data_IF_894804883964
#
_entry.id   IF_894804883964
#
_cell.length_a   1.000
_cell.length_b   1.000
_cell.length_c   1.000
_cell.angle_alpha   90.00
_cell.angle_beta   90.00
_cell.angle_gamma   90.00
#
_symmetry.space_group_name_H-M   'P 1'
#
loop_
_entity.id
_entity.type
_entity.pdbx_description
1 polymer ?
#
# COMPACT_ATOMS: atom_id res chain seq x y z
N UNK A 1 -15.90 -5.98 1.12
CA UNK A 1 -16.68 -5.11 0.23
C UNK A 1 -16.70 -5.92 -1.54
N UNK A 2 -15.57 -6.23 -1.85
CA UNK A 2 -15.69 -6.45 -3.21
C UNK A 2 -16.41 -7.35 -3.71
N UNK A 3 -15.97 -8.44 -3.03
CA UNK A 3 -16.47 -9.58 -3.16
C UNK A 3 -18.18 -10.13 -2.67
N UNK A 4 -18.84 -9.00 -2.00
CA UNK A 4 -19.98 -8.59 -1.61
C UNK A 4 -20.76 -7.92 -3.14
N UNK A 5 -19.64 -7.03 -3.10
CA UNK A 5 -19.94 -5.94 -4.91
C UNK A 5 -20.48 -6.81 -5.91
N UNK A 6 -19.56 -8.02 -5.86
CA UNK A 6 -19.61 -8.88 -7.12
C UNK A 6 -20.47 -10.13 -7.01
N UNK A 7 -20.80 -10.60 -5.70
CA UNK A 7 -22.36 -11.28 -5.33
C UNK A 7 -23.62 -10.72 -5.77
N UNK A 8 -23.14 -9.38 -5.70
CA UNK A 8 -24.59 -8.18 -5.57
C UNK A 8 -25.02 -8.10 -7.23
N UNK A 9 -23.72 -7.78 -7.83
CA UNK A 9 -24.27 -7.41 -9.55
C UNK A 9 -24.19 -8.34 -10.31
N UNK A 10 -23.61 -9.60 -9.31
CA UNK A 10 -24.09 -11.11 -10.08
C UNK A 10 -25.61 -11.33 -9.84
N UNK A 11 -26.41 -10.82 -9.57
CA UNK A 11 -27.69 -11.09 -9.17
C UNK A 11 -28.22 -9.61 -10.05
N UNK A 12 -28.11 -8.60 -10.80
CA UNK A 12 -28.13 -8.06 -11.72
C UNK A 12 -28.11 -8.51 -12.65
N UNK A 13 -26.89 -9.46 -13.44
CA UNK A 13 -27.36 -10.90 -14.10
C UNK A 13 -28.69 -11.45 -14.08
N UNK A 14 -29.07 -11.48 -12.99
CA UNK A 14 -30.43 -12.69 -12.66
C UNK A 14 -31.50 -11.85 -12.57
N UNK A 15 -31.65 -9.99 -12.82
CA UNK A 15 -32.32 -9.03 -12.99
C UNK A 15 -32.75 -8.82 -14.77
N UNK A 16 -31.74 -9.33 -14.53
CA UNK A 16 -32.14 -9.19 -17.00
C UNK A 16 -32.90 -10.31 -16.93
N UNK A 17 -33.14 -11.77 -16.68
CA UNK A 17 -33.80 -13.26 -16.61
C UNK A 17 -35.27 -12.61 -15.94
N UNK A 18 -35.15 -11.90 -15.13
CA UNK A 18 -36.77 -11.56 -14.48
C UNK A 18 -37.97 -10.62 -15.24
N UNK A 19 -38.61 -11.02 -15.50
CA UNK A 19 -39.23 -9.96 -16.32
C UNK A 19 -40.58 -8.74 -15.59
N UNK A 20 -40.02 -9.17 -14.01
CA UNK A 20 -40.72 -8.88 -13.11
C UNK A 20 -40.21 -7.84 -11.90
N UNK A 21 -38.79 -7.59 -12.04
CA UNK A 21 -37.97 -7.13 -11.38
C UNK A 21 -38.66 -7.22 -9.55
N UNK A 22 -39.03 -8.35 -9.02
CA UNK A 22 -39.44 -8.37 -7.50
C UNK A 22 -38.63 -9.71 -7.02
N UNK A 23 -37.90 -9.34 -5.70
CA UNK A 23 -37.35 -10.43 -4.94
C UNK A 23 -38.29 -11.61 -4.83
N UNK A 24 -37.98 -12.80 -5.02
CA UNK A 24 -38.61 -14.22 -4.22
C UNK A 24 -38.47 -13.84 -2.56
N UNK A 25 -39.88 -14.09 -2.52
CA UNK A 25 -39.64 -14.55 -0.22
C UNK A 25 -38.26 -15.32 -0.43
N UNK A 26 -37.98 -16.30 -0.51
CA UNK A 26 -36.75 -16.97 -0.64
C UNK A 26 -35.03 -15.80 -0.88
N UNK A 27 -35.62 -15.04 -1.34
CA UNK A 27 -34.24 -14.55 -1.31
C UNK A 27 -34.14 -13.26 -0.90
N UNK A 28 -35.19 -12.80 0.38
CA UNK A 28 -34.53 -11.60 1.10
C UNK A 28 -33.70 -11.95 2.22
N UNK A 29 -33.66 -13.21 2.96
CA UNK A 29 -33.04 -13.10 3.91
C UNK A 29 -31.49 -13.03 3.22
N UNK A 30 -31.32 -13.89 2.52
CA UNK A 30 -29.34 -13.56 1.49
C UNK A 30 -29.38 -11.91 0.88
N UNK A 31 -30.38 -11.14 0.94
CA UNK A 31 -30.34 -9.53 0.38
C UNK A 31 -30.30 -8.91 2.32
N UNK A 32 -30.69 -9.47 2.93
CA UNK A 32 -30.87 -8.80 4.47
C UNK A 32 -28.71 -9.11 4.68
N UNK A 33 -28.32 -10.17 4.91
CA UNK A 33 -27.30 -10.63 4.76
C UNK A 33 -25.98 -9.98 4.49
N UNK A 34 -26.22 -9.75 2.90
CA UNK A 34 -25.26 -8.85 2.05
C UNK A 34 -25.28 -7.58 2.24
N UNK A 35 -26.60 -6.64 2.65
CA UNK A 35 -26.16 -5.61 3.50
C UNK A 35 -25.56 -5.16 4.31
N UNK A 36 -25.86 -6.71 5.91
CA UNK A 36 -25.23 -6.62 7.01
C UNK A 36 -23.47 -6.23 6.61
N UNK A 37 -22.98 -6.87 5.59
CA UNK A 37 -21.57 -7.56 5.60
C UNK A 37 -21.55 -6.29 4.71
N UNK A 38 -22.24 -5.56 3.87
CA UNK A 38 -21.81 -4.35 3.26
C UNK A 38 -21.33 -3.33 4.11
N UNK A 39 -22.69 -3.21 5.11
CA UNK A 39 -22.62 -1.88 6.24
C UNK A 39 -21.21 -2.47 7.16
N UNK A 40 -20.62 -3.66 7.72
CA UNK A 40 -19.34 -4.04 7.99
C UNK A 40 -18.57 -3.44 7.42
N UNK A 41 -18.18 -3.46 6.34
CA UNK A 41 -16.90 -3.22 5.64
C UNK A 41 -17.03 -1.72 5.30
N UNK A 42 -18.19 -1.16 5.24
CA UNK A 42 -18.23 0.22 4.82
C UNK A 42 -17.78 1.25 6.07
N UNK A 43 -18.21 0.26 7.33
CA UNK A 43 -17.43 0.94 8.58
C UNK A 43 -15.97 0.79 8.43
N UNK A 44 -15.97 -0.63 8.13
CA UNK A 44 -14.10 -0.68 8.62
C UNK A 44 -13.44 0.37 7.92
N UNK A 45 -13.59 -0.03 6.37
CA UNK A 45 -13.10 1.12 5.42
C UNK A 45 -13.26 2.47 5.90
N UNK A 46 -14.23 2.93 6.36
CA UNK A 46 -14.38 4.63 6.96
C UNK A 46 -13.69 4.72 7.77
N UNK A 47 -13.27 3.44 9.07
CA UNK A 47 -12.20 4.04 10.20
C UNK A 47 -10.82 3.56 9.97
N UNK A 48 -10.19 3.45 8.61
CA UNK A 48 -9.37 3.02 8.77
C UNK A 48 -8.15 3.99 7.96
N UNK A 49 -8.45 4.89 6.70
CA UNK A 49 -7.37 5.77 6.62
C UNK A 49 -8.20 6.95 5.93
N UNK A 50 -7.57 7.99 5.74
CA UNK A 50 -8.55 9.02 5.02
C UNK A 50 -8.26 8.68 2.98
N UNK A 51 -7.70 7.92 2.42
CA UNK A 51 -8.01 7.20 1.14
C UNK A 51 -9.20 6.33 0.56
N UNK A 52 -9.64 6.09 1.96
CA UNK A 52 -10.96 5.18 1.98
C UNK A 52 -12.42 5.68 1.33
N UNK A 53 -12.24 7.39 1.30
CA UNK A 53 -12.94 8.21 0.95
C UNK A 53 -12.71 8.70 -0.67
N UNK A 54 -11.55 8.58 -1.03
CA UNK A 54 -11.30 7.92 -2.71
C UNK A 54 -11.49 6.28 -3.06
N UNK A 55 -11.81 5.58 -2.23
CA UNK A 55 -11.92 4.12 -3.14
C UNK A 55 -13.85 4.68 -3.02
N UNK A 56 -14.60 5.04 -2.15
CA UNK A 56 -15.69 5.53 -2.12
C UNK A 56 -16.15 6.20 -2.69
N UNK A 57 -15.62 7.25 -3.43
CA UNK A 57 -15.68 8.21 -4.50
C UNK A 57 -15.51 7.77 -5.91
N UNK A 58 -14.81 7.14 -5.91
CA UNK A 58 -14.60 6.50 -6.90
C UNK A 58 -15.19 4.91 -7.22
N UNK A 59 -15.83 4.43 -6.78
CA UNK A 59 -16.95 3.44 -6.71
C UNK A 59 -18.25 4.30 -6.58
N UNK A 60 -18.56 5.18 -6.41
CA UNK A 60 -19.78 6.02 -6.52
C UNK A 60 -19.87 6.53 -7.97
N UNK A 61 -18.89 6.74 -8.45
CA UNK A 61 -18.77 7.42 -9.92
C UNK A 61 -19.09 6.29 -10.60
N UNK A 62 -18.49 5.06 -10.68
CA UNK A 62 -18.00 3.71 -11.34
C UNK A 62 -19.66 3.31 -11.52
N UNK A 63 -20.46 3.46 -9.99
CA UNK A 63 -21.71 2.51 -10.09
C UNK A 63 -22.87 3.81 -10.79
N UNK A 64 -21.98 5.05 -11.17
CA UNK A 64 -23.25 5.68 -10.91
C UNK A 64 -24.34 5.52 -12.41
N UNK A 65 -23.86 4.94 -13.41
CA UNK A 65 -24.65 4.18 -14.54
C UNK A 65 -25.83 3.56 -14.47
N UNK A 66 -25.40 2.68 -13.45
CA UNK A 66 -26.62 1.79 -12.45
C UNK A 66 -27.39 2.75 -11.32
N UNK A 67 -27.58 3.67 -10.96
CA UNK A 67 -28.01 4.26 -10.00
C UNK A 67 -29.43 3.91 -9.94
N UNK A 68 -30.29 3.82 -11.24
CA UNK A 68 -31.59 3.51 -11.28
C UNK A 68 -31.77 2.19 -10.92
N UNK A 69 -30.80 0.85 -10.98
CA UNK A 69 -30.86 0.12 -10.85
C UNK A 69 -30.70 -0.40 -9.33
N UNK A 70 -29.87 0.26 -9.23
CA UNK A 70 -29.37 0.43 -7.85
C UNK A 70 -30.43 0.88 -6.44
N UNK A 71 -31.14 1.66 -6.76
CA UNK A 71 -32.34 2.62 -6.39
C UNK A 71 -33.33 1.31 -6.24
N UNK A 72 -33.47 0.57 -7.25
CA UNK A 72 -34.88 -0.09 -7.29
C UNK A 72 -34.73 -1.52 -5.90
N UNK A 73 -33.32 -1.83 -6.66
CA UNK A 73 -32.51 -3.09 -5.83
C UNK A 73 -32.94 -2.24 -3.87
N UNK A 74 -32.49 -1.00 -3.54
CA UNK A 74 -32.34 -0.56 -2.39
C UNK A 74 -33.87 -0.44 -2.12
N UNK A 75 -35.09 -0.40 -2.83
CA UNK A 75 -36.32 -0.11 -2.67
C UNK A 75 -36.79 -1.25 -1.79
N UNK A 76 -36.70 -2.70 -3.15
CA UNK A 76 -37.26 -4.29 -2.93
C UNK A 76 -36.60 -4.61 -1.64
N UNK A 77 -35.23 -3.87 -1.32
CA UNK A 77 -35.29 -4.75 0.38
C UNK A 77 -35.81 -3.69 1.04
N UNK A 78 -36.72 -4.70 2.14
CA UNK A 78 -37.70 -4.23 2.92
C UNK A 78 -37.01 -3.04 4.35
N UNK A 79 -37.69 -2.55 4.60
CA UNK A 79 -37.54 -1.43 5.69
C UNK A 79 -36.96 -1.70 7.06
N UNK A 80 -37.13 -3.08 7.48
CA UNK A 80 -36.31 -3.66 8.78
C UNK A 80 -35.02 -3.87 8.35
N UNK A 81 -34.51 -4.46 7.06
CA UNK A 81 -32.89 -4.76 6.73
C UNK A 81 -32.24 -3.79 6.68
N UNK A 82 -32.61 -2.59 5.72
CA UNK A 82 -32.14 -1.46 5.54
C UNK A 82 -31.90 -0.82 7.16
N UNK A 83 -32.54 -0.97 8.07
CA UNK A 83 -32.82 -0.29 9.51
C UNK A 83 -31.35 -0.70 10.19
N UNK A 84 -31.78 -2.36 10.22
CA UNK A 84 -30.90 -3.18 10.51
C UNK A 84 -29.21 -3.12 10.01
N UNK A 85 -29.37 -2.69 9.12
CA UNK A 85 -27.74 -2.45 8.51
C UNK A 85 -27.23 -0.93 8.72
N UNK A 86 -28.04 -0.05 8.79
CA UNK A 86 -27.36 1.06 9.12
C UNK A 86 -27.32 1.57 10.70
N UNK A 87 -28.07 0.88 11.51
CA UNK A 87 -27.31 0.38 13.16
C UNK A 87 -26.43 -0.23 13.22
N UNK A 88 -26.39 -1.55 12.54
CA UNK A 88 -25.08 -2.23 12.30
C UNK A 88 -24.08 -1.23 12.12
N UNK A 89 -23.99 -0.54 10.58
CA UNK A 89 -22.95 0.37 10.24
C UNK A 89 -22.57 1.73 11.29
N UNK A 90 -23.63 2.46 11.97
CA UNK A 90 -23.09 3.42 13.42
C UNK A 90 -22.71 3.20 14.21
N UNK A 91 -22.92 1.34 15.14
CA UNK A 91 -22.80 0.85 15.98
C UNK A 91 -21.25 0.51 15.73
N UNK A 92 -20.71 0.36 14.51
CA UNK A 92 -19.33 -0.59 14.45
C UNK A 92 -18.35 0.85 14.13
N UNK A 93 -19.12 1.99 13.14
CA UNK A 93 -18.12 3.18 13.47
C UNK A 93 -18.21 3.68 15.02
N UNK A 94 -19.08 3.74 15.96
CA UNK A 94 -19.32 4.63 17.20
C UNK A 94 -18.46 3.31 18.44
N UNK A 95 -18.59 2.09 17.70
CA UNK A 95 -18.04 1.23 18.69
C UNK A 95 -16.02 1.07 18.26
N UNK A 96 -15.71 1.07 16.86
CA UNK A 96 -13.80 1.43 16.47
C UNK A 96 -13.84 2.32 16.57
N UNK A 97 -14.06 3.58 16.49
CA UNK A 97 -13.60 5.04 16.96
C UNK A 97 -13.69 5.29 18.18
N UNK A 98 -14.68 4.69 19.17
CA UNK A 98 -14.45 4.75 20.23
C UNK A 98 -13.35 3.42 21.52
N UNK A 99 -12.80 2.90 20.29
CA UNK A 99 -12.08 2.07 21.00
C UNK A 99 -12.73 0.83 21.93
N UNK A 100 -13.94 0.65 21.03
CA UNK A 100 -14.78 -0.04 22.27
C UNK A 100 -14.81 0.59 23.54
N UNK A 101 -15.06 2.21 23.68
CA UNK A 101 -15.74 2.77 24.19
C UNK A 101 -14.53 2.45 25.61
N UNK A 102 -13.12 2.74 25.52
CA UNK A 102 -11.97 2.84 25.89
C UNK A 102 -11.68 4.31 25.65
N UNK A 103 -11.81 4.85 24.75
CA UNK A 103 -11.43 6.22 24.74
C UNK A 103 -12.62 6.97 23.68
N UNK A 104 -13.19 7.35 24.38
CA UNK A 104 -14.45 8.20 23.57
C UNK A 104 -13.97 9.51 22.79
N UNK A 105 -12.63 10.16 23.20
CA UNK A 105 -12.04 11.08 22.20
C UNK A 105 -11.41 10.53 21.29
N UNK A 106 -11.49 9.76 20.65
CA UNK A 106 -10.86 9.00 19.92
C UNK A 106 -11.97 8.76 18.32
N UNK A 107 -13.08 9.08 19.35
CA UNK A 107 -14.09 9.15 18.03
C UNK A 107 -14.18 10.57 17.04
N UNK A 108 -13.14 11.47 17.63
CA UNK A 108 -12.82 12.81 16.76
C UNK A 108 -11.98 12.27 15.76
N UNK A 109 -10.88 11.46 16.23
CA UNK A 109 -10.03 11.26 14.62
C UNK A 109 -10.53 10.28 13.53
N UNK A 110 -11.38 9.70 14.01
CA UNK A 110 -12.31 8.87 12.82
C UNK A 110 -13.28 10.29 12.21
N UNK A 111 -13.56 11.23 12.77
CA UNK A 111 -14.37 12.26 11.81
C UNK A 111 -12.94 13.38 10.99
N UNK A 112 -12.00 13.23 12.15
CA UNK A 112 -10.68 13.85 11.13
C UNK A 112 -10.73 13.05 10.15
N UNK A 113 -10.73 11.91 9.87
CA UNK A 113 -9.88 10.78 8.69
C UNK A 113 -10.38 11.82 7.24
N UNK A 114 -11.88 12.43 7.55
CA UNK A 114 -12.28 12.86 6.46
C UNK A 114 -12.08 14.31 6.16
N UNK A 115 -11.78 15.21 7.34
CA UNK A 115 -10.96 16.88 6.91
C UNK A 115 -9.35 16.34 6.49
N UNK A 116 -8.79 15.00 7.09
CA UNK A 116 -7.55 15.05 6.09
C UNK A 116 -7.30 14.82 4.91
N UNK A 117 -8.67 13.76 4.29
CA UNK A 117 -8.85 13.65 2.88
C UNK A 117 -9.59 14.66 2.15
N UNK A 118 -9.92 15.84 2.42
CA UNK A 118 -10.94 17.36 2.10
C UNK A 118 -9.30 18.14 1.95
N UNK A 119 -8.18 18.32 2.80
CA UNK A 119 -7.09 18.83 3.22
C UNK A 119 -6.44 18.29 2.16
N UNK A 120 -5.86 17.18 1.60
CA UNK A 120 -5.13 16.44 0.68
C UNK A 120 -5.56 17.19 -0.52
N UNK A 121 -6.49 17.76 -0.93
CA UNK A 121 -6.52 18.25 -2.10
C UNK A 121 -6.41 19.75 -2.67
N UNK A 122 -5.66 20.20 -1.40
CA UNK A 122 -4.86 21.83 -1.74
C UNK A 122 -3.63 21.28 -0.69
N UNK A 123 -3.08 20.23 0.07
CA UNK A 123 -2.11 20.31 1.17
C UNK A 123 -0.83 19.55 -0.30
N UNK A 124 0.28 19.75 -0.16
CA UNK A 124 0.94 19.15 -1.36
C UNK A 124 1.66 17.97 -0.39
N UNK A 125 1.21 16.75 -0.93
CA UNK A 125 2.27 15.80 -0.54
C UNK A 125 3.55 15.17 -0.52
N UNK A 126 3.86 15.84 -1.62
CA UNK A 126 5.80 15.81 -1.76
C UNK A 126 5.73 14.65 -2.55
N UNK A 127 5.21 13.90 -3.59
CA UNK A 127 4.63 12.96 -3.94
C UNK A 127 4.45 13.55 -5.67
N UNK A 128 5.31 13.16 -6.68
CA UNK A 128 4.92 13.82 -7.86
C UNK A 128 3.35 12.88 -8.51
N UNK A 129 2.94 13.82 -9.50
CA UNK A 129 1.84 12.96 -10.11
C UNK A 129 2.13 11.75 -11.26
N UNK A 130 3.14 11.23 -11.60
CA UNK A 130 4.16 10.20 -11.96
C UNK A 130 3.95 9.05 -10.85
N UNK A 131 3.93 9.54 -9.72
CA UNK A 131 4.78 8.52 -8.80
C UNK A 131 3.75 7.11 -8.26
N UNK A 132 2.07 7.51 -8.16
CA UNK A 132 1.14 6.20 -8.41
C UNK A 132 1.22 5.30 -9.73
N UNK A 133 1.14 5.74 -10.34
CA UNK A 133 1.65 4.84 -11.50
C UNK A 133 2.79 4.25 -12.19
N UNK A 134 4.27 4.79 -11.23
CA UNK A 134 5.07 4.12 -11.49
C UNK A 134 5.10 3.25 -10.53
N UNK A 135 4.87 3.39 -9.37
CA UNK A 135 4.93 2.46 -8.48
C UNK A 135 4.53 1.44 -8.70
N UNK A 136 3.07 1.43 -8.88
CA UNK A 136 1.89 0.07 -9.49
C UNK A 136 3.19 -0.44 -11.03
N UNK A 137 3.81 -0.02 -11.13
CA UNK A 137 4.65 -0.05 -12.32
C UNK A 137 5.99 -0.99 -11.62
N UNK A 138 6.54 -0.11 -11.19
CA UNK A 138 7.53 -0.70 -10.56
C UNK A 138 7.75 -1.93 -9.30
N UNK A 139 6.46 -2.11 -8.30
CA UNK A 139 6.53 -3.11 -7.55
C UNK A 139 5.49 -3.80 -7.92
N UNK A 140 4.56 -3.95 -8.86
CA UNK A 140 3.61 -4.46 -9.62
C UNK A 140 3.35 -4.86 -10.55
N UNK A 141 4.65 -5.10 -11.72
CA UNK A 141 4.27 -5.34 -13.01
C UNK A 141 3.72 -6.10 -13.88
N UNK A 142 3.77 -7.31 -12.99
CA UNK A 142 2.58 -8.24 -13.50
C UNK A 142 1.22 -7.53 -13.43
N UNK A 143 0.72 -7.18 -12.71
CA UNK A 143 -0.67 -7.28 -12.22
C UNK A 143 -0.65 -5.75 -12.81
N UNK A 144 0.19 -4.57 -13.45
CA UNK A 144 0.17 -3.38 -14.35
C UNK A 144 0.18 -4.08 -15.78
N UNK A 145 0.50 -5.23 -16.22
CA UNK A 145 0.83 -5.55 -17.79
C UNK A 145 -0.84 -6.12 -17.80
N UNK A 146 -1.32 -7.30 -16.81
CA UNK A 146 -2.59 -7.49 -17.14
C UNK A 146 -3.70 -6.61 -16.59
N UNK A 147 -3.72 -6.30 -16.17
CA UNK A 147 -4.76 -5.05 -15.49
C UNK A 147 -4.89 -3.86 -16.84
N UNK A 148 -4.07 -3.35 -17.71
CA UNK A 148 -3.95 -2.73 -18.95
C UNK A 148 -4.70 -3.98 -20.24
N UNK A 149 -4.10 -5.06 -20.15
CA UNK A 149 -4.69 -6.05 -20.68
C UNK A 149 -6.24 -6.23 -20.35
N UNK A 150 -6.45 -6.63 -19.26
CA UNK A 150 -7.64 -6.51 -18.89
C UNK A 150 -8.86 -5.13 -19.07
N UNK A 151 -8.26 -3.94 -18.85
CA UNK A 151 -8.97 -2.73 -19.33
C UNK A 151 -9.36 -2.95 -20.72
N UNK A 152 -8.45 -3.44 -21.71
CA UNK A 152 -8.77 -3.32 -22.82
C UNK A 152 -9.76 -4.59 -23.27
N UNK A 153 -9.47 -5.20 -22.98
CA UNK A 153 -10.47 -6.38 -23.09
C UNK A 153 -11.97 -5.95 -22.37
N UNK A 154 -12.43 -5.33 -21.38
CA UNK A 154 -13.32 -4.61 -20.70
C UNK A 154 -14.08 -3.48 -21.59
N UNK A 155 -13.19 -2.96 -22.11
CA UNK A 155 -13.32 -1.74 -23.04
C UNK A 155 -14.23 -2.80 -24.61
N UNK A 156 -13.49 -3.43 -25.58
CA UNK A 156 -14.33 -4.31 -26.38
C UNK A 156 -15.39 -4.96 -25.96
N UNK A 157 -15.56 -5.52 -24.92
CA UNK A 157 -16.27 -6.86 -24.93
C UNK A 157 -17.72 -5.56 -24.32
N UNK A 158 -17.62 -4.47 -23.74
CA UNK A 158 -18.84 -3.67 -23.19
C UNK A 158 -19.58 -3.68 -22.50
N UNK A 159 -19.32 -5.47 -21.50
CA UNK A 159 -20.07 -5.53 -20.17
C UNK A 159 -20.13 -4.49 -19.06
N UNK A 160 -21.17 -4.67 -18.38
CA UNK A 160 -21.58 -3.28 -17.42
C UNK A 160 -20.51 -3.67 -16.36
N UNK A 161 -20.13 -5.28 -15.98
CA UNK A 161 -19.63 -4.93 -14.71
C UNK A 161 -17.79 -4.52 -15.17
N UNK A 162 -17.43 -5.10 -15.96
CA UNK A 162 -16.18 -4.57 -16.94
C UNK A 162 -15.82 -2.86 -16.83
N UNK A 163 -17.25 -2.35 -17.37
CA UNK A 163 -17.08 -0.76 -17.41
C UNK A 163 -16.94 -0.39 -16.38
N UNK A 164 -17.42 -0.96 -14.80
CA UNK A 164 -17.54 -0.66 -13.50
C UNK A 164 -16.08 -0.37 -13.05
N UNK A 165 -15.30 -1.75 -13.47
CA UNK A 165 -13.97 -2.05 -12.99
C UNK A 165 -12.86 -0.67 -13.70
N UNK A 166 -13.12 -0.89 -15.08
CA UNK A 166 -12.49 0.27 -15.47
C UNK A 166 -12.78 1.49 -15.38
N UNK A 167 -13.88 2.51 -15.28
CA UNK A 167 -14.58 3.11 -15.02
C UNK A 167 -13.67 3.70 -13.33
N UNK A 168 -13.81 2.87 -11.96
CA UNK A 168 -13.10 2.52 -11.01
C UNK A 168 -11.48 2.81 -10.77
N UNK A 169 -11.21 1.92 -11.80
CA UNK A 169 -9.56 2.45 -12.16
C UNK A 169 -8.63 3.70 -12.49
N UNK A 170 -9.85 3.90 -13.42
CA UNK A 170 -9.41 5.35 -14.19
C UNK A 170 -10.02 6.72 -13.34
N UNK A 171 -11.17 6.30 -12.29
CA UNK A 171 -10.91 7.69 -11.52
C UNK A 171 -10.48 7.09 -9.89
N UNK A 172 -9.81 6.15 -9.69
CA UNK A 172 -8.97 6.07 -8.98
C UNK A 172 -7.30 6.73 -9.19
N UNK A 173 -7.09 6.49 -10.48
CA UNK A 173 -6.04 6.61 -10.48
C UNK A 173 -6.04 8.56 -11.59
N UNK A 174 -6.99 8.69 -11.78
CA UNK A 174 -6.84 10.83 -11.37
C UNK A 174 -6.75 11.11 -10.28
N UNK A 175 -7.75 10.19 -9.18
CA UNK A 175 -7.62 10.72 -7.73
C UNK A 175 -5.78 11.15 -7.60
N UNK A 176 -5.34 10.34 -8.14
CA UNK A 176 -3.68 10.06 -7.33
C UNK A 176 -3.19 11.22 -8.44
N UNK A 177 -3.76 12.17 -9.00
CA UNK A 177 -3.18 13.40 -9.49
C UNK A 177 -3.29 14.28 -8.54
N UNK A 178 -4.46 14.28 -7.76
CA UNK A 178 -4.24 15.68 -5.95
C UNK A 178 -3.03 15.43 -5.24
N UNK A 179 -3.17 17.20 -5.34
CA UNK A 179 -1.57 17.21 -4.66
C UNK A 179 -1.55 16.78 -3.58
N UNK A 180 -1.99 16.32 -2.62
CA UNK A 180 -1.70 15.87 -1.09
C UNK A 180 -1.61 14.10 -0.92
N UNK A 181 -1.43 13.20 -2.60
CA UNK A 181 -1.49 12.03 -2.60
C UNK A 181 0.23 11.54 -1.80
N UNK A 182 -0.58 10.33 -1.18
CA UNK A 182 0.10 9.80 -0.35
C UNK A 182 0.88 8.01 -0.92
N UNK A 183 2.09 7.58 -0.23
CA UNK A 183 1.85 6.03 -0.73
C UNK A 183 1.37 5.28 -0.78
N UNK A 184 0.16 5.63 0.28
CA UNK A 184 -1.27 4.73 -0.14
C UNK A 184 -2.40 4.67 -0.81
N UNK A 185 -2.50 6.07 -1.51
CA UNK A 185 -3.17 5.54 -2.78
C UNK A 185 -2.89 5.06 -3.58
N UNK A 186 -1.08 4.14 -3.55
CA UNK A 186 -1.53 2.93 -4.63
C UNK A 186 -2.17 1.95 -4.14
N UNK A 187 -1.97 1.93 -2.94
CA UNK A 187 -3.15 0.18 -2.39
C UNK A 187 -4.41 0.40 -2.64
N UNK A 188 -4.99 2.00 -2.64
CA UNK A 188 -6.29 2.00 -3.15
C UNK A 188 -6.88 1.49 -4.73
N UNK A 189 -5.67 2.64 -5.48
CA UNK A 189 -5.39 1.85 -6.91
C UNK A 189 -5.22 0.04 -7.26
N UNK A 190 -4.92 -0.55 -6.91
CA UNK A 190 -4.21 -1.64 -6.58
C UNK A 190 -5.60 -2.72 -7.23
N UNK A 191 -7.00 -2.32 -5.67
CA UNK A 191 -8.23 -2.96 -5.92
C UNK A 191 -8.84 -2.95 -7.40
N UNK A 192 -9.09 -1.90 -8.21
CA UNK A 192 -10.08 -2.29 -9.40
C UNK A 192 -8.86 -3.17 -10.20
N UNK A 193 -7.58 -2.82 -10.15
CA UNK A 193 -6.84 -3.23 -11.21
C UNK A 193 -6.41 -5.12 -10.89
N UNK A 194 -7.02 -5.21 -9.52
CA UNK A 194 -6.56 -6.64 -9.32
C UNK A 194 -8.00 -7.60 -10.27
N UNK A 195 -8.70 -6.38 -10.42
CA UNK A 195 -10.23 -7.04 -10.82
C UNK A 195 -10.18 -7.54 -12.56
N UNK A 196 -9.56 -6.00 -12.49
CA UNK A 196 -9.02 -6.47 -14.54
C UNK A 196 -7.98 -7.11 -14.89
N UNK A 197 -6.86 -7.29 -14.00
CA UNK A 197 -6.11 -7.91 -13.97
C UNK A 197 -7.02 -9.73 -13.74
N UNK A 198 -7.57 -10.12 -12.75
CA UNK A 198 -8.19 -11.10 -12.67
C UNK A 198 -8.91 -11.58 -14.34
N UNK A 199 -9.57 -10.84 -14.82
CA UNK A 199 -10.28 -11.33 -16.01
C UNK A 199 -8.93 -11.16 -17.17
N UNK A 200 -8.30 -10.91 -17.45
CA UNK A 200 -7.33 -11.04 -18.08
C UNK A 200 -6.54 -11.87 -18.06
N UNK A 201 -5.88 -12.45 -16.47
CA UNK A 201 -5.58 -14.06 -16.00
C UNK A 201 -6.69 -14.38 -16.23
N UNK A 202 -7.50 -15.27 -16.32
CA UNK A 202 -8.29 -16.17 -16.77
C UNK A 202 -8.67 -16.57 -18.13
N UNK A 203 -8.99 -15.16 -19.11
CA UNK A 203 -8.75 -15.19 -20.36
C UNK A 203 -7.26 -16.20 -21.05
N UNK A 204 -6.02 -15.68 -20.60
CA UNK A 204 -4.86 -15.84 -20.34
C UNK A 204 -4.85 -17.16 -20.39
N UNK A 205 -5.71 -17.95 -18.92
CA UNK A 205 -5.62 -19.16 -18.78
C UNK A 205 -6.26 -20.15 -19.56
N UNK A 206 -6.98 -19.90 -19.77
CA UNK A 206 -8.29 -20.38 -21.21
C UNK A 206 -7.28 -20.43 -22.41
N UNK A 207 -6.52 -19.34 -22.56
CA UNK A 207 -5.63 -19.75 -23.85
C UNK A 207 -4.55 -20.82 -23.49
N UNK A 208 -3.87 -20.58 -22.71
CA UNK A 208 -3.04 -21.46 -22.10
C UNK A 208 -3.55 -23.00 -22.04
N UNK A 209 -4.56 -23.52 -21.63
CA UNK A 209 -5.44 -24.59 -21.42
C UNK A 209 -5.94 -25.74 -23.11
N UNK A 210 -6.00 -24.35 -24.28
CA UNK A 210 -6.50 -24.86 -25.27
C UNK A 210 -5.76 -25.37 -26.50
N UNK A 211 -6.13 -26.93 -26.79
CA UNK A 211 -4.83 -28.02 -27.20
C UNK A 211 -4.37 -26.96 -28.37
N UNK A 212 -2.42 -27.10 -28.08
CA UNK A 212 -1.73 -26.74 -29.06
C UNK A 212 -1.45 -27.69 -30.03
N UNK A 213 -1.25 -27.73 -31.44
CA UNK A 213 -0.76 -28.62 -31.87
C UNK A 213 0.95 -28.45 -31.87
N UNK A 214 1.17 -27.02 -31.52
CA UNK A 214 2.84 -26.23 -31.53
C UNK A 214 3.45 -26.20 -30.52
N UNK A 215 3.44 -26.75 -28.94
CA UNK A 215 3.31 -26.32 -27.86
C UNK A 215 5.06 -26.29 -27.97
N UNK A 216 5.63 -27.16 -28.64
CA UNK A 216 7.14 -27.58 -28.66
C UNK A 216 7.74 -25.94 -29.35
N UNK A 217 7.43 -25.30 -30.48
CA UNK A 217 7.95 -24.54 -30.79
C UNK A 217 7.31 -23.56 -30.08
N UNK A 218 6.17 -23.41 -29.50
CA UNK A 218 5.62 -22.37 -28.45
C UNK A 218 6.62 -22.08 -27.24
N UNK A 219 7.27 -23.49 -26.84
CA UNK A 219 8.12 -23.45 -25.41
C UNK A 219 9.72 -23.27 -25.77
N UNK A 220 10.06 -23.34 -27.38
CA UNK A 220 11.26 -23.31 -28.06
C UNK A 220 11.45 -21.57 -27.93
N UNK A 221 10.38 -20.63 -28.33
CA UNK A 221 10.17 -19.33 -28.49
C UNK A 221 10.22 -18.71 -27.19
N UNK A 222 9.23 -19.28 -26.24
CA UNK A 222 9.11 -18.70 -24.97
C UNK A 222 10.40 -19.01 -24.44
N UNK A 223 11.60 -19.62 -24.71
CA UNK A 223 12.53 -19.51 -24.03
C UNK A 223 13.82 -18.54 -24.89
N UNK A 224 13.77 -18.70 -26.08
CA UNK A 224 14.52 -17.71 -27.20
C UNK A 224 13.88 -15.75 -26.15
N UNK A 225 12.61 -15.97 -26.38
CA UNK A 225 12.30 -14.79 -25.56
C UNK A 225 13.11 -14.17 -23.85
N UNK A 226 12.47 -15.28 -23.01
CA UNK A 226 13.10 -14.86 -21.84
C UNK A 226 14.77 -14.78 -21.94
N UNK A 227 15.63 -15.81 -22.63
CA UNK A 227 16.70 -15.17 -22.81
C UNK A 227 17.31 -13.87 -23.32
N UNK A 228 16.32 -13.41 -24.28
CA UNK A 228 16.02 -11.88 -24.74
C UNK A 228 16.03 -11.03 -23.43
N UNK A 229 15.11 -10.71 -22.77
CA UNK A 229 14.76 -10.35 -22.15
C UNK A 229 16.06 -10.01 -20.58
N UNK A 230 16.72 -11.48 -20.14
CA UNK A 230 17.66 -10.90 -19.82
C UNK A 230 19.04 -10.77 -20.07
N UNK A 231 18.83 -10.91 -21.23
CA UNK A 231 20.16 -10.11 -22.13
C UNK A 231 19.55 -8.12 -21.50
N UNK A 232 18.22 -8.40 -22.37
CA UNK A 232 17.99 -6.44 -22.11
C UNK A 232 18.09 -6.15 -20.56
N UNK A 233 17.47 -7.04 -19.75
CA UNK A 233 17.58 -6.50 -18.25
C UNK A 233 18.94 -5.93 -17.82
N UNK A 234 20.33 -6.81 -18.17
CA UNK A 234 21.60 -6.92 -17.76
C UNK A 234 21.92 -5.46 -18.62
N UNK A 235 21.88 -4.76 -20.02
CA UNK A 235 22.11 -3.74 -20.70
C UNK A 235 21.48 -2.84 -19.73
N UNK A 236 20.40 -3.13 -19.25
CA UNK A 236 19.71 -2.25 -18.35
C UNK A 236 20.20 -1.87 -17.53
N UNK A 237 20.73 -2.67 -16.52
CA UNK A 237 21.30 -2.81 -15.20
C UNK A 237 22.66 -2.11 -15.51
N UNK A 238 23.49 -2.10 -16.69
CA UNK A 238 24.62 -1.57 -17.15
C UNK A 238 24.85 -0.03 -17.00
N UNK A 239 23.61 0.18 -18.27
CA UNK A 239 22.92 1.65 -17.99
C UNK A 239 22.89 2.51 -16.93
N UNK A 240 21.86 1.76 -15.89
CA UNK A 240 22.01 2.26 -14.28
C UNK A 240 23.18 2.74 -13.87
N UNK A 241 23.63 1.41 -13.78
CA UNK A 241 25.01 1.67 -13.09
C UNK A 241 26.25 2.19 -13.72
N UNK A 242 26.58 2.63 -15.08
CA UNK A 242 27.41 3.41 -15.43
C UNK A 242 27.00 5.02 -16.02
N UNK A 243 25.72 4.91 -16.07
CA UNK A 243 24.96 6.15 -17.19
C UNK A 243 25.62 6.26 -19.15
N UNK A 244 26.25 5.29 -18.84
CA UNK A 244 27.20 5.30 -20.40
C UNK A 244 25.86 5.00 -21.23
N UNK A 245 26.43 5.82 -22.77
CA UNK A 245 25.38 6.11 -23.68
C UNK A 245 25.62 4.58 -24.31
N UNK A 246 26.58 4.04 -24.59
CA UNK A 246 26.71 2.37 -24.71
C UNK A 246 25.88 1.83 -25.24
N UNK A 247 25.11 1.65 -23.85
CA UNK A 247 23.86 0.69 -23.64
C UNK A 247 22.94 1.31 -24.31
N UNK A 248 22.41 2.71 -24.60
CA UNK A 248 20.81 2.86 -25.49
C UNK A 248 20.77 2.38 -26.71
N UNK A 249 21.49 2.44 -27.49
CA UNK A 249 21.41 0.94 -28.51
C UNK A 249 20.79 -0.26 -28.44
N UNK A 250 20.82 -0.76 -27.83
CA UNK A 250 20.62 -2.02 -26.85
C UNK A 250 19.32 -1.97 -26.04
N UNK A 251 18.81 -0.82 -25.45
CA UNK A 251 17.77 -0.91 -24.87
C UNK A 251 16.71 -0.45 -25.67
N UNK A 252 16.70 0.07 -26.80
CA UNK A 252 15.98 0.58 -28.16
C UNK A 252 15.79 -0.76 -29.23
N UNK A 253 17.30 -1.47 -29.56
CA UNK A 253 16.81 -2.37 -30.57
C UNK A 253 16.31 -3.70 -30.18
N UNK A 254 16.81 -4.26 -28.45
CA UNK A 254 16.38 -5.04 -28.26
C UNK A 254 14.94 -5.65 -28.16
N UNK A 255 13.94 -4.88 -27.65
CA UNK A 255 12.73 -4.41 -26.82
C UNK A 255 12.19 -4.50 -29.30
N UNK A 256 12.52 -3.83 -30.15
CA UNK A 256 12.42 -3.92 -31.49
C UNK A 256 12.33 -5.15 -32.12
N UNK A 257 13.32 -6.46 -31.49
CA UNK A 257 13.47 -7.29 -32.17
C UNK A 257 12.85 -8.13 -31.50
N UNK A 258 12.32 -8.27 -30.08
CA UNK A 258 10.99 -8.84 -29.25
C UNK A 258 9.67 -8.99 -29.95
N UNK A 259 9.31 -7.32 -30.55
CA UNK A 259 8.34 -6.99 -30.85
C UNK A 259 8.15 -7.38 -32.19
N UNK A 260 9.42 -7.54 -33.12
CA UNK A 260 9.42 -7.97 -34.61
C UNK A 260 9.38 -9.73 -34.77
N UNK A 261 9.92 -10.51 -33.42
CA UNK A 261 10.21 -11.47 -33.04
C UNK A 261 8.52 -12.10 -32.94
N UNK A 262 7.72 -11.48 -32.15
CA UNK A 262 6.58 -11.57 -31.83
C UNK A 262 4.98 -11.50 -33.18
N UNK A 263 5.43 -10.27 -33.91
CA UNK A 263 4.66 -10.64 -35.30
C UNK A 263 5.36 -11.38 -36.15
N UNK A 264 6.49 -11.68 -36.34
CA UNK A 264 6.71 -12.52 -37.45
C UNK A 264 6.23 -13.96 -36.82
N UNK A 265 6.15 -14.48 -35.53
CA UNK A 265 5.64 -15.26 -35.31
C UNK A 265 4.23 -15.27 -35.60
N UNK A 266 3.49 -14.56 -34.87
CA UNK A 266 1.99 -14.09 -35.26
C UNK A 266 1.94 -14.47 -36.87
N UNK A 267 2.37 -14.13 -37.71
CA UNK A 267 1.86 -14.74 -38.99
C UNK A 267 2.60 -15.41 -39.64
N UNK A 268 3.30 -16.58 -38.90
CA UNK A 268 3.69 -18.10 -39.30
C UNK A 268 2.86 -19.03 -38.24
N UNK A 269 2.98 -18.80 -36.95
CA UNK A 269 1.91 -19.93 -36.58
C UNK A 269 0.55 -19.32 -36.18
N UNK A 270 0.49 -18.23 -36.14
CA UNK A 270 -0.59 -17.57 -36.00
C UNK A 270 -1.43 -16.65 -35.20
N UNK A 271 -1.71 -15.56 -34.95
CA UNK A 271 -1.83 -14.80 -33.71
C UNK A 271 -2.29 -15.58 -31.85
N UNK A 272 -2.76 -16.18 -32.26
CA UNK A 272 -3.36 -17.38 -30.69
C UNK A 272 -2.05 -17.73 -30.24
N UNK A 273 -0.94 -18.36 -31.07
CA UNK A 273 0.19 -18.96 -30.90
C UNK A 273 0.99 -18.07 -30.25
N UNK A 274 1.22 -16.68 -30.76
CA UNK A 274 2.23 -15.51 -29.96
C UNK A 274 1.24 -15.08 -28.91
N UNK A 275 -0.09 -14.75 -28.64
CA UNK A 275 -0.29 -14.10 -28.10
C UNK A 275 0.05 -14.90 -26.64
N UNK A 276 -0.22 -16.62 -27.19
CA UNK A 276 -0.31 -17.88 -25.63
C UNK A 276 2.00 -17.54 -25.24
N UNK A 277 2.72 -16.95 -26.53
CA UNK A 277 4.45 -16.98 -25.97
C UNK A 277 4.64 -15.62 -25.27
N UNK A 278 3.78 -14.92 -25.94
CA UNK A 278 3.96 -13.67 -24.91
C UNK A 278 3.48 -13.44 -23.98
N UNK A 279 2.06 -14.01 -23.87
CA UNK A 279 1.78 -14.04 -22.21
C UNK A 279 2.20 -14.77 -21.54
N UNK A 280 2.73 -15.74 -21.72
CA UNK A 280 4.08 -17.02 -21.24
C UNK A 280 4.98 -16.17 -20.84
N UNK A 281 5.57 -15.67 -21.32
CA UNK A 281 6.90 -15.00 -21.42
C UNK A 281 6.17 -13.63 -20.17
N UNK A 282 5.38 -12.70 -20.11
CA UNK A 282 5.52 -11.88 -19.27
C UNK A 282 4.86 -12.25 -18.00
N UNK A 283 4.23 -13.75 -18.02
CA UNK A 283 3.95 -14.44 -16.73
C UNK A 283 5.02 -14.74 -16.00
N UNK A 284 5.98 -15.39 -16.89
CA UNK A 284 7.30 -15.73 -16.16
C UNK A 284 8.09 -14.75 -15.75
N UNK A 285 8.48 -13.76 -16.57
CA UNK A 285 8.87 -12.61 -16.32
C UNK A 285 8.65 -11.58 -15.06
N UNK A 286 7.19 -11.30 -14.88
CA UNK A 286 5.91 -10.80 -14.12
C UNK A 286 6.50 -11.69 -12.69
N UNK A 287 6.55 -13.10 -12.81
CA UNK A 287 6.57 -13.97 -11.01
C UNK A 287 7.74 -13.33 -11.17
N UNK A 288 8.82 -13.66 -11.81
CA UNK A 288 10.54 -13.76 -11.24
C UNK A 288 10.44 -12.24 -10.19
N UNK A 289 9.74 -11.32 -11.67
CA UNK A 289 10.02 -10.01 -10.67
C UNK A 289 9.33 -9.38 -9.12
N UNK A 290 8.43 -10.34 -9.20
CA UNK A 290 7.27 -10.05 -7.67
C UNK A 290 8.21 -10.87 -7.01
N UNK A 291 8.51 -11.74 -7.22
CA UNK A 291 9.37 -12.67 -5.91
C UNK A 291 10.43 -11.79 -5.74
N UNK A 292 11.46 -10.98 -6.69
CA UNK A 292 12.42 -10.69 -6.38
C UNK A 292 12.22 -9.26 -5.64
N UNK A 293 10.68 -8.49 -5.50
CA UNK A 293 10.72 -7.08 -4.95
C UNK A 293 9.93 -7.90 -4.04
N UNK A 294 9.36 -9.21 -3.07
CA UNK A 294 9.30 -9.90 -2.39
C UNK A 294 10.48 -9.78 -1.64
N UNK A 295 11.65 -10.66 -1.88
CA UNK A 295 12.58 -10.69 -1.23
C UNK A 295 13.49 -9.94 -0.79
N UNK A 296 13.47 -8.77 -2.05
CA UNK A 296 14.11 -7.00 -1.64
C UNK A 296 13.39 -6.88 0.02
N UNK A 297 11.89 -6.29 0.08
CA UNK A 297 11.24 -6.16 1.03
C UNK A 297 11.50 -7.19 2.25
N UNK A 298 11.46 -8.20 2.32
CA UNK A 298 11.53 -9.15 3.33
C UNK A 298 12.34 -9.66 4.37
N UNK A 299 13.29 -9.51 3.03
CA UNK A 299 15.02 -9.96 3.79
C UNK A 299 15.49 -8.77 3.68
N UNK A 300 16.66 -8.08 5.10
CA UNK A 300 17.27 -7.69 5.23
C UNK A 300 18.92 -7.36 5.01
N UNK A 301 19.06 -8.07 3.64
CA UNK A 301 20.24 -8.93 3.27
C UNK A 301 20.83 -7.35 2.95
N UNK A 302 21.81 -7.82 4.16
CA UNK A 302 23.14 -6.94 4.35
C UNK A 302 22.43 -5.82 5.69
N UNK A 303 23.44 -6.11 7.01
CA UNK A 303 23.05 -5.23 7.61
C UNK A 303 23.46 -3.88 7.47
N UNK A 304 24.81 -3.54 6.64
CA UNK A 304 25.37 -2.82 6.33
C UNK A 304 24.87 -1.71 5.03
N UNK A 305 24.37 -2.87 4.27
CA UNK A 305 23.23 -2.26 2.70
C UNK A 305 21.88 -2.51 3.07
N UNK A 306 21.57 -2.79 3.51
CA UNK A 306 20.69 -2.48 4.16
C UNK A 306 19.46 -1.82 4.93
N UNK A 307 20.69 -0.65 5.55
CA UNK A 307 20.15 0.79 6.04
C UNK A 307 19.93 1.36 4.73
N UNK A 308 20.43 1.63 3.88
CA UNK A 308 20.01 2.33 2.28
C UNK A 308 18.98 1.78 1.62
N UNK A 309 18.94 0.28 1.43
CA UNK A 309 17.87 -0.16 0.51
C UNK A 309 16.39 0.71 1.37
N UNK A 310 15.75 1.56 0.16
CA UNK A 310 14.45 1.88 0.66
C UNK A 310 13.68 1.18 0.05
N UNK A 311 12.86 -0.22 0.21
CA UNK A 311 12.20 -1.00 -0.05
C UNK A 311 10.92 -0.52 -0.66
N UNK A 312 10.46 1.12 -0.26
CA UNK A 312 9.50 1.81 -0.46
C UNK A 312 10.03 3.23 -0.34
N UNK A 313 9.44 4.41 -1.01
CA UNK A 313 9.46 5.84 -0.54
C UNK A 313 8.16 6.04 0.09
N UNK A 314 8.37 5.87 1.62
CA UNK A 314 7.46 6.44 2.42
C UNK A 314 7.72 7.76 3.23
N UNK A 315 7.05 8.70 3.10
CA UNK A 315 7.41 10.34 3.38
C UNK A 315 8.28 9.78 4.80
N UNK A 316 7.54 9.02 5.89
CA UNK A 316 7.82 8.94 7.05
C UNK A 316 7.83 7.31 7.11
N UNK A 317 9.35 6.66 7.66
CA UNK A 317 9.67 5.72 8.05
C UNK A 317 10.57 5.19 9.51
N UNK A 318 9.94 4.31 10.19
CA UNK A 318 10.70 4.01 11.41
C UNK A 318 11.90 3.73 11.33
N UNK A 319 13.13 3.96 12.07
CA UNK A 319 14.40 3.38 11.52
C UNK A 319 14.67 2.20 12.31
N UNK A 320 15.24 1.43 12.10
CA UNK A 320 15.48 0.21 12.75
C UNK A 320 16.29 0.39 14.08
N UNK A 321 17.19 1.20 14.54
CA UNK A 321 17.74 2.11 15.56
C UNK A 321 16.69 2.09 16.69
N UNK A 322 15.30 2.68 16.71
CA UNK A 322 14.40 2.94 17.49
C UNK A 322 14.27 1.75 18.54
N UNK A 323 14.23 0.22 18.16
CA UNK A 323 14.81 -0.90 18.45
C UNK A 323 15.89 -1.14 19.58
N UNK A 324 17.02 -1.01 18.97
CA UNK A 324 18.40 -1.11 20.03
C UNK A 324 17.79 0.47 20.95
N UNK A 325 17.14 1.46 20.55
CA UNK A 325 16.91 2.25 22.13
C UNK A 325 16.00 1.94 22.83
N UNK A 326 14.68 1.23 22.80
CA UNK A 326 13.89 0.29 23.24
C UNK A 326 15.00 -0.44 23.71
N UNK A 327 15.62 -1.40 23.76
CA UNK A 327 16.23 -2.19 24.24
C UNK A 327 17.49 -1.60 25.54
N UNK A 328 18.10 -0.65 24.84
CA UNK A 328 18.88 0.29 25.71
C UNK A 328 18.10 0.43 27.12
N UNK A 329 16.88 1.26 26.77
CA UNK A 329 16.18 1.51 27.94
C UNK A 329 15.62 0.23 28.69
N UNK A 330 15.43 -0.71 28.22
CA UNK A 330 14.99 -2.06 29.10
C UNK A 330 16.21 -2.04 29.66
N UNK A 331 17.67 -2.71 29.47
CA UNK A 331 19.06 -2.83 29.73
C UNK A 331 19.10 -1.94 31.02
N UNK A 332 18.88 -0.23 31.07
CA UNK A 332 18.88 0.52 32.16
C UNK A 332 17.72 0.08 33.16
N UNK A 333 17.05 0.05 33.23
CA UNK A 333 15.92 -0.51 33.29
C UNK A 333 16.45 -1.48 34.12
N UNK A 334 16.63 -2.69 33.58
CA UNK A 334 17.07 -4.30 34.42
C UNK A 334 18.24 -4.15 35.49
N UNK A 335 18.97 -2.79 34.70
CA UNK A 335 20.18 -3.12 35.67
C UNK A 335 19.77 -2.00 37.48
N UNK A 336 19.02 -0.90 36.83
CA UNK A 336 18.28 -0.31 38.14
C UNK A 336 17.10 -0.75 39.11
N UNK A 337 16.32 -1.34 38.80
CA UNK A 337 14.96 -1.80 38.28
C UNK A 337 14.69 -3.31 39.32
N UNK A 338 15.78 -4.24 38.36
CA UNK A 338 15.16 -5.69 38.23
C UNK A 338 14.37 -6.10 37.23
N UNK A 339 13.33 -5.07 36.79
CA UNK A 339 12.37 -5.17 35.91
C UNK A 339 12.28 -4.61 34.61
N UNK A 340 12.32 -4.86 33.31
CA UNK A 340 12.64 -4.64 31.76
C UNK A 340 11.55 -3.14 31.83
N UNK A 341 10.75 -2.81 32.38
CA UNK A 341 9.66 -1.66 32.10
C UNK A 341 9.42 -1.27 33.28
N UNK A 342 10.06 -0.83 34.23
CA UNK A 342 9.95 -0.14 35.49
C UNK A 342 10.23 1.00 35.70
N UNK A 343 11.14 1.56 35.20
CA UNK A 343 11.95 2.73 35.01
C UNK A 343 11.45 3.97 34.70
N UNK A 344 11.30 4.92 35.65
CA UNK A 344 10.49 6.14 35.31
C UNK A 344 11.18 6.76 34.15
N UNK A 345 9.86 6.92 32.94
CA UNK A 345 10.71 7.60 31.46
C UNK A 345 9.90 8.58 31.09
N UNK A 346 10.39 9.98 31.47
CA UNK A 346 9.74 10.87 30.55
C UNK A 346 10.16 11.56 29.02
N UNK A 347 8.97 11.73 28.34
CA UNK A 347 9.14 11.73 26.82
C UNK A 347 8.28 12.81 26.88
N UNK A 348 9.57 14.04 26.04
CA UNK A 348 9.01 15.01 24.99
C UNK A 348 8.73 14.55 24.23
N UNK A 349 7.14 14.38 23.83
CA UNK A 349 6.79 14.29 22.27
C UNK A 349 5.39 14.78 22.30
N UNK A 350 5.63 16.49 22.17
CA UNK A 350 4.62 16.78 21.61
C UNK A 350 4.93 16.49 20.09
N UNK A 351 4.04 15.01 20.16
CA UNK A 351 3.43 14.26 18.76
C UNK A 351 3.70 13.51 18.16
N UNK A 352 4.89 13.12 18.72
CA UNK A 352 5.71 11.19 18.56
C UNK A 352 4.57 10.27 18.88
N UNK A 353 3.69 9.88 18.02
CA UNK A 353 3.18 8.65 18.65
C UNK A 353 3.57 7.80 18.10
N UNK A 354 4.66 6.97 17.77
CA UNK A 354 5.94 6.37 16.98
C UNK A 354 6.44 5.75 18.29
N UNK A 355 7.17 6.82 19.35
CA UNK A 355 7.96 6.49 20.44
C UNK A 355 6.83 6.10 21.15
N UNK A 356 5.35 7.08 21.77
CA UNK A 356 4.95 6.67 22.47
C UNK A 356 4.66 5.06 21.93
N UNK A 357 4.16 4.54 20.75
CA UNK A 357 3.99 3.05 20.68
C UNK A 357 4.88 2.00 21.20
N UNK A 358 6.01 2.47 20.53
CA UNK A 358 7.30 1.55 20.72
C UNK A 358 7.69 1.84 22.71
N UNK A 359 7.24 3.05 23.27
CA UNK A 359 7.49 2.52 24.65
C UNK A 359 6.40 2.32 25.58
N UNK A 360 5.24 1.89 24.72
CA UNK A 360 4.13 1.95 25.67
C UNK A 360 3.86 0.87 26.87
N UNK A 361 4.95 -0.01 26.80
CA UNK A 361 4.74 -1.23 27.57
C UNK A 361 5.68 -0.76 28.72
N UNK A 362 5.76 0.20 29.09
CA UNK A 362 7.00 0.70 30.26
C UNK A 362 5.93 1.27 31.40
N UNK A 363 5.88 1.20 32.35
CA UNK A 363 4.56 1.43 33.94
C UNK A 363 4.49 2.63 33.80
N UNK A 364 5.92 3.51 33.75
CA UNK A 364 6.35 5.00 34.69
C UNK A 364 6.39 5.94 33.15
N UNK A 365 6.22 5.43 31.81
CA UNK A 365 5.85 6.52 30.78
C UNK A 365 5.42 7.44 31.54
N UNK A 366 5.62 9.09 31.30
CA UNK A 366 5.45 10.13 31.66
C UNK A 366 5.61 11.32 30.48
N UNK A 367 4.53 11.88 29.78
CA UNK A 367 4.78 12.90 29.22
C UNK A 367 4.79 14.52 29.48
N UNK A 368 5.91 14.50 29.05
CA UNK A 368 6.64 16.09 29.45
C UNK A 368 6.49 17.24 28.25
N UNK A 369 5.66 18.40 28.71
CA UNK A 369 5.92 19.69 27.74
C UNK A 369 6.77 20.05 27.18
N UNK A 370 8.20 20.22 27.98
CA UNK A 370 8.94 20.54 28.37
C UNK A 370 10.15 20.11 28.69
N UNK A 371 11.63 20.18 28.49
CA UNK A 371 13.06 19.39 29.23
C UNK A 371 13.31 19.96 30.64
N UNK A 372 12.33 21.66 31.02
CA UNK A 372 12.59 21.64 32.56
C UNK A 372 11.56 20.71 32.98
N UNK A 373 10.76 20.40 33.01
CA UNK A 373 10.01 19.55 33.94
C UNK A 373 10.11 17.76 33.62
N UNK A 374 11.46 17.62 33.49
CA UNK A 374 11.83 16.35 33.40
C UNK A 374 12.63 16.07 34.99
N UNK A 375 11.89 15.04 35.38
CA UNK A 375 12.34 14.12 36.62
C UNK A 375 12.77 12.92 36.98
N UNK A 376 12.62 12.43 35.30
CA UNK A 376 12.36 10.82 35.26
C UNK A 376 14.34 10.83 35.04
N UNK A 377 14.48 9.44 35.85
CA UNK A 377 16.22 8.92 35.11
C UNK A 377 16.59 8.75 33.79
N UNK A 378 15.43 8.62 33.08
CA UNK A 378 15.70 8.81 31.71
C UNK A 378 14.90 9.48 30.50
N UNK A 379 15.55 10.87 29.95
CA UNK A 379 14.54 11.54 29.35
C UNK A 379 14.48 11.03 27.99
N UNK A 380 13.76 11.11 27.21
CA UNK A 380 13.46 11.50 25.47
C UNK A 380 13.37 12.84 24.92
N UNK A 381 13.75 13.13 24.38
CA UNK A 381 13.91 14.57 23.93
C UNK A 381 14.41 14.53 21.99
N UNK A 382 13.73 15.30 21.51
CA UNK A 382 14.18 15.73 20.18
C UNK A 382 15.36 16.68 20.40
N UNK A 383 16.47 16.00 19.31
CA UNK A 383 17.70 17.02 19.30
C UNK A 383 18.19 18.38 19.40
N UNK A 384 16.79 18.53 18.81
CA UNK A 384 16.79 20.49 18.75
C UNK A 384 15.97 20.85 20.33
N UNK A 385 16.05 20.24 20.87
CA UNK A 385 16.37 20.73 22.50
C UNK A 385 17.45 20.53 23.37
N UNK A 386 17.92 21.76 23.45
CA UNK A 386 19.33 21.70 23.98
C UNK A 386 19.81 20.81 25.16
N UNK A 387 21.10 21.02 25.56
CA UNK A 387 21.81 19.95 26.53
C UNK A 387 20.99 20.59 27.72
N UNK A 388 20.62 19.17 28.58
CA UNK A 388 20.01 18.36 29.92
C UNK A 388 21.38 18.50 31.30
N UNK A 389 21.54 19.44 31.88
CA UNK A 389 22.52 19.66 32.99
C UNK A 389 22.50 17.74 33.88
N UNK A 390 23.62 17.97 34.77
CA UNK A 390 23.38 16.02 34.92
C UNK A 390 22.53 15.44 34.15
N UNK A 391 22.99 15.31 33.01
CA UNK A 391 22.46 13.95 31.80
C UNK A 391 23.80 13.71 31.20
N UNK A 392 23.44 13.01 31.01
CA UNK A 392 24.79 12.48 29.65
C UNK A 392 23.47 11.79 28.59
N UNK A 393 23.67 12.68 27.27
CA UNK A 393 22.87 12.14 26.55
C UNK A 393 24.02 11.55 24.86
N UNK A 394 22.96 10.58 24.40
CA UNK A 394 23.21 10.01 23.23
C UNK A 394 22.03 9.92 22.41
N UNK A 395 22.30 10.51 20.86
CA UNK A 395 22.17 10.38 20.39
C UNK A 395 21.39 9.05 19.39
N UNK A 396 19.88 9.31 18.82
CA UNK A 396 19.32 8.05 18.36
C UNK A 396 18.56 8.21 17.15
N UNK A 397 18.53 7.97 15.81
CA UNK A 397 17.66 7.90 14.86
C UNK A 397 16.59 7.53 14.52
N UNK A 398 15.33 8.06 14.96
CA UNK A 398 14.05 7.52 15.43
C UNK A 398 12.99 7.29 13.84
N UNK A 399 13.48 8.31 12.71
CA UNK A 399 12.69 8.27 11.47
C UNK A 399 13.61 8.55 10.55
N UNK A 400 13.14 8.23 9.52
CA UNK A 400 13.80 8.43 7.99
C UNK A 400 12.48 9.25 7.00
N UNK A 401 12.71 10.30 6.71
CA UNK A 401 11.77 10.74 5.88
C UNK A 401 12.48 10.89 4.75
N UNK A 402 12.10 10.22 3.45
CA UNK A 402 12.48 9.82 1.63
C UNK A 402 11.12 10.60 0.94
N UNK A 403 11.49 11.84 -0.11
CA UNK A 403 10.44 12.33 -0.79
C UNK A 403 10.70 11.88 -2.37
N UNK A 404 9.80 11.01 -2.99
CA UNK A 404 10.46 10.91 -4.48
C UNK A 404 11.01 11.94 -5.32
N UNK A 405 10.79 13.18 -4.96
CA UNK A 405 11.34 14.51 -5.39
C UNK A 405 13.24 14.65 -5.14
N UNK A 406 13.16 13.47 -4.15
CA UNK A 406 14.61 13.71 -3.24
C UNK A 406 15.44 13.16 -4.85
N UNK A 407 14.78 11.81 -5.03
CA UNK A 407 15.58 10.76 -5.82
C UNK A 407 16.15 11.63 -7.53
N UNK A 408 15.74 12.52 -7.92
CA UNK A 408 15.58 13.61 -8.78
C UNK A 408 16.19 12.55 -10.02
N UNK A 409 17.29 12.54 -11.03
CA UNK A 409 17.33 12.16 -11.95
C UNK A 409 17.76 10.02 -12.03
N UNK A 410 17.88 10.30 -10.70
CA UNK A 410 18.64 8.57 -10.11
C UNK A 410 16.90 8.09 -9.66
N UNK A 411 15.83 7.88 -10.15
CA UNK A 411 14.91 7.18 -10.02
C UNK A 411 14.38 5.77 -11.06
N UNK A 412 15.43 5.37 -11.81
CA UNK A 412 15.87 4.32 -12.40
C UNK A 412 17.03 3.59 -11.37
N UNK A 413 17.95 4.18 -10.68
CA UNK A 413 18.78 3.55 -9.82
C UNK A 413 18.08 2.98 -8.60
N UNK A 414 17.34 4.30 -8.40
CA UNK A 414 16.37 3.20 -7.24
C UNK A 414 15.44 2.20 -7.53
N UNK A 415 14.96 2.12 -8.29
CA UNK A 415 13.89 1.39 -9.13
C UNK A 415 14.80 -0.07 -9.39
N UNK A 416 15.88 -0.25 -9.42
CA UNK A 416 17.16 -1.35 -9.74
C UNK A 416 17.55 -2.02 -8.44
N UNK A 417 18.16 -0.90 -7.97
CA UNK A 417 19.08 -0.80 -6.62
C UNK A 417 18.49 -1.13 -5.10
N UNK A 418 17.00 -0.05 -5.26
CA UNK A 418 16.39 0.33 -4.30
C UNK A 418 17.54 1.52 -3.63
N UNK A 419 18.31 2.14 -3.66
CA UNK A 419 19.52 3.40 -3.25
C UNK A 419 18.86 4.07 -3.58
N UNK A 420 19.31 5.30 -2.16
CA UNK A 420 19.04 6.70 -2.38
C UNK A 420 20.48 7.37 -2.90
N UNK A 421 20.53 8.52 -3.71
CA UNK A 421 21.78 9.06 -3.60
C UNK A 421 22.45 10.19 -2.42
N UNK A 422 21.09 10.34 -1.62
CA UNK A 422 21.91 11.42 -0.81
C UNK A 422 21.63 11.27 1.22
N UNK A 423 22.02 11.47 1.91
CA UNK A 423 22.08 11.45 3.51
C UNK A 423 20.75 11.67 3.39
N UNK A 424 19.57 10.37 3.90
CA UNK A 424 17.95 10.95 4.24
C UNK A 424 17.50 11.89 5.35
N UNK A 425 17.24 12.58 5.16
CA UNK A 425 16.58 13.42 6.53
C UNK A 425 16.53 12.89 7.58
N UNK A 426 17.30 12.73 8.71
CA UNK A 426 16.57 11.72 9.91
C UNK A 426 16.13 12.71 10.81
N UNK A 427 15.03 12.31 12.02
CA UNK A 427 14.43 12.23 12.68
C UNK A 427 15.34 11.69 14.05
N UNK A 428 15.82 12.49 14.99
CA UNK A 428 16.88 12.31 15.96
C UNK A 428 16.17 12.29 17.29
N UNK A 429 16.34 11.90 18.01
CA UNK A 429 16.32 11.88 19.35
C UNK A 429 17.34 11.36 20.73
N UNK A 430 17.41 12.53 21.33
CA UNK A 430 18.53 12.34 22.52
C UNK A 430 17.84 11.35 23.84
N UNK A 431 18.65 10.11 24.19
CA UNK A 431 18.62 9.62 25.51
C UNK A 431 19.46 10.09 26.68
N UNK A 432 18.53 11.09 26.90
CA UNK A 432 19.44 11.63 28.14
C UNK A 432 19.32 10.64 29.36
N UNK A 433 20.27 10.37 30.06
CA UNK A 433 20.57 9.46 31.33
C UNK A 433 21.14 10.36 32.35
N UNK A 434 20.59 10.15 33.20
CA UNK A 434 21.08 11.05 34.61
C UNK A 434 22.07 10.08 34.90
N UNK A 435 23.34 10.91 34.93
CA UNK A 435 24.41 10.51 35.81
C UNK A 435 23.93 10.49 37.43
N UNK A 436 24.46 9.54 38.04
CA UNK A 436 23.78 9.41 39.36
C UNK A 436 23.93 10.61 40.37
N UNK A 437 22.76 10.76 40.62
CA UNK A 437 22.69 11.32 41.95
C UNK A 437 22.92 10.52 43.08
N UNK A 438 23.92 10.64 44.13
CA UNK A 438 24.55 9.73 44.91
C UNK A 438 23.38 9.42 45.67
N UNK A 439 23.23 7.75 46.00
CA UNK A 439 22.24 7.41 46.76
C UNK A 439 22.72 8.36 47.97
N UNK A 440 21.75 8.62 48.93
CA UNK A 440 22.62 8.89 50.00
C UNK A 440 23.30 7.96 51.06
N UNK A 441 24.60 8.42 50.90
CA UNK A 441 24.86 7.91 52.52
C UNK A 441 23.63 8.76 53.38
N UNK A 442 23.00 7.70 53.57
CA UNK A 442 22.43 7.79 55.42
C UNK A 442 22.00 6.64 56.16
N UNK A 443 22.46 5.97 56.83
CA UNK A 443 21.68 5.28 57.62
C UNK A 443 22.23 3.44 58.08
N UNK A 444 23.45 3.50 58.44
CA UNK A 444 23.75 2.53 59.04
C UNK A 444 24.84 2.60 60.35
#
# INVERSE_FOLDING_TARGET
LVVLLIRWLRVGHFWEQGKEGRLLPSQVPEADARLRWVAVALALLLTTTPEAYSVLLGLVVALWPLRHTLAQAWHDVGGKARHRAAALFLLLIGAIGSVFLTDIPALGNVADLLGQWVRSWWESGGYPWYWVPFRVLADEPLLAGLALWGAWRAWRRGNVLDRVWLRWAVVLLLLGFRPGRTSADVVVLLIPLTFLAADALRAGWEMLRAPSPTWREEGVLTAAFLIILVFLSMMFAGYVASGESRYIPALIVVPLLLVGLAFLYGFWLGKRAALRVVFTCALITGLVWTWMAFWVQNLHLAPDAALDALPGIERETTYPDIRLLVRMVERISAERNTDLHEIPLDLMSEGDDVLRWYFRDFKNLREIPSLKSATAPVVLAPTTVGELPNYTGMDWVTRRAVLPTDLGGRIYHWWLYRESAFPQPTTNVVLWYAAETPQGKDGE
#
